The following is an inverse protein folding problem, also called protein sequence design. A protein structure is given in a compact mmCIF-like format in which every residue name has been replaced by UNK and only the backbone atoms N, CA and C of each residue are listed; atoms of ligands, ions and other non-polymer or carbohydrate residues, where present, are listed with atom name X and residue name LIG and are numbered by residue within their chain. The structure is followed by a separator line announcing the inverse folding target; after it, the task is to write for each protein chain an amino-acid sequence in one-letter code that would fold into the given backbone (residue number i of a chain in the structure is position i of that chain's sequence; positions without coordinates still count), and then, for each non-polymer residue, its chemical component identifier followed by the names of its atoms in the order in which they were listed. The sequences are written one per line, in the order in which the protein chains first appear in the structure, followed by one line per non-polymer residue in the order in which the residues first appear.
data_IF_141913726542
#
_entry.id   IF_141913726542
#
_cell.length_a   1.000
_cell.length_b   1.000
_cell.length_c   1.000
_cell.angle_alpha   90.00
_cell.angle_beta   90.00
_cell.angle_gamma   90.00
#
_symmetry.space_group_name_H-M   'P 1'
#
loop_
_entity.id
_entity.type
_entity.pdbx_description
1 polymer ?
#
# COMPACT_ATOMS: atom_id res chain seq x y z
N UNK A 1 12.31 17.85 -6.31
CA UNK A 1 11.20 16.76 -5.96
C UNK A 1 10.09 16.79 -4.48
N UNK A 2 9.17 17.00 -4.50
CA UNK A 2 8.49 16.54 -3.47
C UNK A 2 7.91 15.44 -3.39
N UNK A 3 7.13 15.18 -2.21
CA UNK A 3 7.00 13.76 -1.31
C UNK A 3 5.96 13.12 -2.32
N UNK A 4 5.02 14.16 -3.24
CA UNK A 4 3.94 13.90 -4.26
C UNK A 4 4.22 13.55 -5.22
N UNK A 5 4.84 14.14 -6.04
CA UNK A 5 5.47 13.54 -6.89
C UNK A 5 6.49 12.22 -7.36
N UNK A 6 7.59 12.10 -6.05
CA UNK A 6 7.91 10.91 -6.13
C UNK A 6 7.02 9.92 -6.13
N UNK A 7 5.88 9.80 -4.78
CA UNK A 7 4.83 8.88 -4.55
C UNK A 7 4.02 9.01 -5.86
N UNK A 8 3.62 9.69 -6.90
CA UNK A 8 3.21 9.59 -7.90
C UNK A 8 3.89 9.07 -9.03
N UNK A 9 4.71 8.99 -8.76
CA UNK A 9 5.81 8.38 -10.37
C UNK A 9 5.88 6.77 -9.87
N UNK A 10 6.14 6.44 -8.74
CA UNK A 10 5.99 5.25 -8.61
C UNK A 10 4.69 4.24 -9.07
N UNK A 11 3.25 5.45 -8.55
CA UNK A 11 2.28 4.43 -8.72
C UNK A 11 2.23 4.73 -10.38
N UNK A 12 2.53 6.00 -11.38
CA UNK A 12 2.02 5.72 -12.53
C UNK A 12 2.63 4.44 -12.99
N UNK A 13 3.74 4.25 -12.62
CA UNK A 13 4.90 3.22 -12.78
C UNK A 13 4.21 1.36 -12.77
N UNK A 14 3.88 1.19 -11.80
CA UNK A 14 3.74 0.28 -11.11
C UNK A 14 2.01 -0.24 -11.05
N UNK A 15 0.74 1.17 -11.58
CA UNK A 15 -0.35 0.81 -11.17
C UNK A 15 -0.82 1.56 -12.73
N UNK A 16 -0.86 1.51 -13.79
CA UNK A 16 -0.82 2.81 -14.70
C UNK A 16 -1.87 2.65 -14.88
N UNK A 17 -3.06 0.92 -15.06
CA UNK A 17 -4.18 0.10 -15.22
C UNK A 17 -5.06 0.59 -14.09
N UNK A 18 -6.72 0.07 -14.68
CA UNK A 18 -7.35 0.16 -13.73
C UNK A 18 -7.07 -0.23 -12.27
N UNK A 19 -7.28 -0.46 -11.06
CA UNK A 19 -7.05 -0.45 -10.25
C UNK A 19 -7.59 0.57 -8.60
N UNK A 20 -7.43 -0.62 -7.38
CA UNK A 20 -8.03 0.06 -6.69
C UNK A 20 -6.40 0.61 -5.72
N UNK A 21 -7.00 2.01 -5.15
CA UNK A 21 -5.15 2.70 -4.45
C UNK A 21 -5.70 2.25 -3.12
N UNK A 22 -4.90 2.16 -2.30
CA UNK A 22 -5.34 1.85 -0.34
C UNK A 22 -4.26 3.12 -0.10
N UNK A 23 -5.28 3.99 -0.63
CA UNK A 23 -4.06 5.45 0.03
C UNK A 23 -4.37 5.61 1.74
N UNK A 24 -5.22 5.41 2.72
CA UNK A 24 -5.14 5.22 3.99
C UNK A 24 -5.31 4.18 4.87
N UNK A 25 -4.37 4.37 5.78
CA UNK A 25 -4.95 3.11 6.52
C UNK A 25 -4.43 3.68 7.98
N UNK A 26 -5.55 3.59 8.84
CA UNK A 26 -4.77 4.11 10.46
C UNK A 26 -5.41 3.70 11.42
N UNK A 27 -5.20 2.86 11.99
CA UNK A 27 -5.39 2.47 13.41
C UNK A 27 -5.42 3.19 14.90
N UNK A 28 -6.35 3.58 15.77
CA UNK A 28 -5.64 4.40 16.82
C UNK A 28 -4.99 3.96 17.92
N UNK A 29 -3.85 4.46 18.53
CA UNK A 29 -2.59 3.70 18.73
C UNK A 29 -2.78 3.00 19.92
N UNK A 30 -3.54 3.00 20.81
CA UNK A 30 -3.98 2.61 22.00
C UNK A 30 -4.95 1.21 21.37
N UNK A 31 -5.29 0.81 20.34
CA UNK A 31 -5.75 0.07 19.61
C UNK A 31 -4.95 -1.01 18.51
N UNK A 32 -4.03 -0.57 18.20
CA UNK A 32 -3.04 -1.43 17.55
C UNK A 32 -2.72 -3.02 18.14
N UNK A 33 -2.38 -3.68 17.55
CA UNK A 33 -2.18 -4.98 17.42
C UNK A 33 -3.29 -6.10 17.82
N UNK A 34 -4.23 -5.65 17.55
CA UNK A 34 -5.63 -6.19 17.47
C UNK A 34 -6.10 -6.86 16.37
N UNK A 35 -5.68 -6.64 15.25
CA UNK A 35 -5.75 -7.37 14.24
C UNK A 35 -6.91 -6.09 13.52
N UNK A 36 -7.27 -4.65 13.99
CA UNK A 36 -8.03 -3.99 13.28
C UNK A 36 -7.78 -3.53 12.13
N UNK A 37 -6.21 -3.11 11.71
CA UNK A 37 -6.26 -2.80 10.54
C UNK A 37 -6.31 -4.03 9.19
N UNK A 38 -6.56 -5.22 9.64
CA UNK A 38 -6.37 -5.91 9.07
C UNK A 38 -7.99 -6.34 8.57
N UNK A 39 -9.23 -6.29 9.68
CA UNK A 39 -10.49 -6.18 9.49
C UNK A 39 -10.50 -5.08 8.74
N UNK A 40 -9.92 -4.04 8.38
CA UNK A 40 -10.44 -3.04 7.80
C UNK A 40 -10.13 -3.29 6.42
N UNK A 41 -8.68 -3.45 5.94
CA UNK A 41 -8.84 -3.57 4.74
C UNK A 41 -9.09 -4.96 3.83
N UNK A 42 -9.91 -5.82 4.46
CA UNK A 42 -10.00 -7.49 4.16
C UNK A 42 -11.28 -7.15 2.86
N UNK A 43 -12.13 -6.47 3.26
CA UNK A 43 -13.23 -6.30 2.76
C UNK A 43 -12.89 -5.38 1.33
N UNK A 44 -12.30 -4.21 1.54
CA UNK A 44 -11.60 -4.11 0.04
C UNK A 44 -10.69 -4.52 -0.77
N UNK A 45 -10.07 -5.40 -0.46
CA UNK A 45 -9.38 -6.22 -0.97
C UNK A 45 -10.47 -7.55 -1.59
N UNK A 46 -11.40 -8.13 -0.99
CA UNK A 46 -12.42 -8.91 -1.51
C UNK A 46 -13.68 -8.09 -2.79
N UNK A 47 -13.33 -7.26 -2.56
CA UNK A 47 -14.24 -6.20 -3.70
C UNK A 47 -13.10 -5.78 -4.81
N UNK A 48 -11.73 -5.65 -4.60
CA UNK A 48 -10.91 -5.74 -5.65
C UNK A 48 -10.68 -7.02 -6.62
N UNK A 49 -10.84 -7.98 -5.65
CA UNK A 49 -10.64 -9.38 -6.37
C UNK A 49 -12.38 -9.49 -6.76
N UNK A 50 -13.33 -9.75 -6.55
CA UNK A 50 -14.57 -9.76 -7.21
C UNK A 50 -14.55 -8.81 -8.30
N UNK A 51 -13.91 -7.79 -8.65
CA UNK A 51 -13.88 -6.96 -9.86
C UNK A 51 -12.52 -7.00 -10.45
N UNK A 52 -12.18 -8.30 -10.52
CA UNK A 52 -10.45 -8.15 -11.16
C UNK A 52 -9.56 -7.33 -11.17
N UNK A 53 -9.41 -6.31 -10.11
CA UNK A 53 -8.81 -5.50 -9.88
C UNK A 53 -7.48 -5.58 -9.49
N UNK A 54 -5.88 -4.97 -9.64
CA UNK A 54 -5.23 -5.03 -8.74
C UNK A 54 -5.40 -4.18 -8.13
N UNK A 55 -4.73 -4.24 -6.62
CA UNK A 55 -4.54 -3.13 -5.45
C UNK A 55 -3.29 -2.52 -5.29
N UNK A 56 -3.11 -1.33 -5.33
CA UNK A 56 -1.41 -0.66 -5.16
C UNK A 56 -1.83 0.38 -3.63
N UNK A 57 -0.32 0.24 -3.35
CA UNK A 57 -0.21 1.37 -1.89
C UNK A 57 1.27 1.58 -2.09
N UNK A 58 2.08 2.47 -0.89
CA UNK A 58 2.95 3.11 -0.39
C UNK A 58 2.98 2.89 0.88
N UNK A 59 3.98 2.53 1.40
CA UNK A 59 3.89 3.38 2.99
C UNK A 59 5.82 3.57 3.11
N UNK A 60 5.41 4.80 3.81
CA UNK A 60 6.92 4.98 4.95
C UNK A 60 7.34 4.70 6.29
N UNK A 61 6.09 3.58 6.66
CA UNK A 61 6.63 2.97 7.80
C UNK A 61 7.06 1.45 7.66
N UNK A 62 8.26 1.00 8.08
CA UNK A 62 8.51 -0.33 7.79
C UNK A 62 7.83 -1.27 8.88
N UNK A 63 6.91 -1.11 9.93
CA UNK A 63 6.29 -2.11 10.87
C UNK A 63 4.85 -2.39 9.91
N UNK A 64 4.57 -1.55 8.95
CA UNK A 64 3.61 -1.80 8.00
C UNK A 64 3.54 -2.81 6.70
N UNK A 65 5.04 -2.86 6.71
CA UNK A 65 5.33 -4.26 5.32
C UNK A 65 5.11 -5.38 5.59
N UNK A 66 5.27 -5.97 6.93
CA UNK A 66 4.40 -7.23 6.96
C UNK A 66 3.32 -7.40 7.32
N UNK A 67 2.21 -6.33 7.02
CA UNK A 67 0.72 -6.49 7.62
C UNK A 67 0.75 -6.69 5.70
N UNK A 68 1.12 -6.00 5.06
CA UNK A 68 0.71 -5.84 3.64
C UNK A 68 1.23 -6.94 2.63
N UNK A 69 2.90 -8.10 3.01
CA UNK A 69 2.71 -9.18 2.67
C UNK A 69 1.88 -10.18 3.12
N UNK A 70 1.67 -9.98 3.91
CA UNK A 70 0.34 -11.49 4.54
C UNK A 70 -0.86 -11.03 3.87
N UNK A 71 -1.32 -9.77 3.36
CA UNK A 71 -2.45 -9.67 2.43
C UNK A 71 -2.13 -9.56 1.18
N UNK A 72 -0.90 -10.00 0.95
CA UNK A 72 -0.75 -10.74 -0.87
C UNK A 72 -0.72 -9.84 -1.55
N UNK A 73 -0.10 -8.46 -0.81
CA UNK A 73 0.88 -7.36 -1.34
C UNK A 73 2.06 -8.12 -1.47
N UNK A 74 3.06 -7.71 -2.87
CA UNK A 74 4.15 -7.86 -3.57
C UNK A 74 5.26 -6.54 -3.21
N UNK A 75 6.27 -6.35 -2.95
CA UNK A 75 6.96 -5.17 -3.07
C UNK A 75 7.40 -5.23 -4.37
N UNK A 76 7.01 -4.00 -4.94
CA UNK A 76 7.81 -3.37 -6.08
C UNK A 76 8.88 -2.89 -6.50
N UNK A 77 9.19 -2.14 -5.27
CA UNK A 77 10.10 -1.02 -5.20
C UNK A 77 10.48 -0.82 -3.64
N UNK A 78 11.47 -0.40 -3.46
CA UNK A 78 12.26 0.37 -1.93
C UNK A 78 13.10 1.08 -2.57
N UNK A 79 12.10 2.72 -2.20
CA UNK A 79 13.23 3.68 -2.51
C UNK A 79 12.94 4.77 -1.41
N UNK A 80 14.50 5.94 -1.74
CA UNK A 80 14.66 7.06 -0.38
C UNK A 80 13.96 8.09 -1.39
N UNK A 81 13.25 8.76 -0.87
CA UNK A 81 12.69 9.98 -1.49
C UNK A 81 13.85 10.72 -1.39
N UNK A 82 14.47 11.67 -2.16
CA UNK A 82 15.74 12.50 -2.37
C UNK A 82 15.69 13.81 -1.28
N UNK A 83 14.30 14.43 -1.42
CA UNK A 83 14.32 15.57 -0.66
C UNK A 83 14.54 14.95 1.06
N UNK A 84 13.31 14.53 1.86
CA UNK A 84 13.30 14.05 3.13
C UNK A 84 13.97 13.30 3.32
N UNK A 85 15.10 12.01 2.54
CA UNK A 85 15.51 10.80 3.07
C UNK A 85 14.62 9.74 3.55
N UNK A 86 12.99 10.19 3.37
CA UNK A 86 12.36 9.20 3.83
C UNK A 86 12.51 7.71 3.06
N UNK A 87 12.40 6.39 3.66
CA UNK A 87 12.38 5.30 2.62
C UNK A 87 10.90 4.56 2.72
N UNK A 88 10.39 4.51 1.19
CA UNK A 88 9.27 4.15 0.53
C UNK A 88 9.34 2.56 0.69
N UNK A 89 8.33 1.88 0.86
CA UNK A 89 7.81 0.93 -0.07
C UNK A 89 6.51 0.83 -0.65
N UNK A 90 6.75 0.07 -2.05
CA UNK A 90 5.33 0.19 -3.04
C UNK A 90 4.91 -1.02 -3.44
N UNK A 91 3.82 -0.88 -3.40
CA UNK A 91 3.56 -2.46 -3.35
C UNK A 91 2.31 -2.67 -4.45
N UNK A 92 2.11 -3.66 -5.00
CA UNK A 92 1.04 -4.68 -5.75
C UNK A 92 0.63 -5.34 -5.28
N UNK A 93 -1.05 -5.77 -5.23
CA UNK A 93 -1.81 -6.83 -5.06
C UNK A 93 -2.28 -7.61 -6.35
N UNK A 94 -1.96 -8.18 -6.97
CA UNK A 94 -3.04 -8.91 -8.33
C UNK A 94 -4.10 -9.36 -7.01
N UNK A 95 -5.45 -9.49 -8.08
CA UNK A 95 -6.77 -10.21 -7.77
C UNK A 95 -6.78 -11.34 -7.82
N UNK A 96 -6.90 -12.08 -6.82
CA UNK A 96 -7.37 -13.30 -6.58
C UNK A 96 -8.38 -14.48 -7.22
#
# INVERSE_FOLDING_TARGET
MNIIRFVDAFHQRFAADRHLYLQWLGVEPSRQGQGLGSATITPQLQRADSEGLPCYLETFQPRNVPLYLKHGFQIMAEEVEPASGLRAWFFLRRPR
#
